data_IF_342824857051
#
_entry.id   IF_342824857051
#
_cell.length_a   1.000
_cell.length_b   1.000
_cell.length_c   1.000
_cell.angle_alpha   90.00
_cell.angle_beta   90.00
_cell.angle_gamma   90.00
#
_symmetry.space_group_name_H-M   'P 1'
#
loop_
_entity.id
_entity.type
_entity.pdbx_description
1 polymer ?
#
# COMPACT_ATOMS: atom_id res chain seq x y z
N UNK A 1 37.68 22.86 17.84
CA UNK A 1 37.14 21.41 18.06
C UNK A 1 35.85 21.58 17.66
N UNK A 2 35.36 20.54 16.48
CA UNK A 2 34.22 20.66 15.90
C UNK A 2 33.36 19.68 16.97
N UNK A 3 32.26 20.15 18.41
CA UNK A 3 31.57 19.24 19.06
C UNK A 3 31.25 18.19 17.90
N UNK A 4 31.42 16.76 18.79
CA UNK A 4 30.41 15.60 18.01
C UNK A 4 29.01 15.70 18.25
N UNK A 5 28.54 16.33 17.30
CA UNK A 5 26.81 16.16 17.00
C UNK A 5 26.73 14.63 17.45
N UNK A 6 25.80 14.61 18.45
CA UNK A 6 24.86 12.99 18.41
C UNK A 6 24.40 12.63 16.78
N UNK A 7 24.95 11.37 17.07
CA UNK A 7 24.12 10.80 15.53
C UNK A 7 22.73 10.36 15.74
N UNK A 8 21.87 11.18 14.99
CA UNK A 8 20.08 11.14 15.06
C UNK A 8 19.91 9.90 15.52
N UNK A 9 20.87 8.87 14.61
CA UNK A 9 19.98 7.23 15.17
C UNK A 9 20.62 7.40 16.89
N UNK A 10 21.54 7.95 17.18
CA UNK A 10 21.61 7.48 18.92
C UNK A 10 20.15 8.12 19.25
N UNK A 11 20.12 9.46 18.72
CA UNK A 11 19.10 10.03 20.02
C UNK A 11 17.71 9.45 20.03
N UNK A 12 17.07 8.79 18.55
CA UNK A 12 16.09 7.82 17.87
C UNK A 12 16.07 6.77 19.02
N UNK A 13 17.13 6.13 19.17
CA UNK A 13 17.74 4.93 20.29
C UNK A 13 17.34 4.95 21.53
N UNK A 14 17.51 6.32 22.21
CA UNK A 14 16.76 6.50 23.52
C UNK A 14 15.50 6.42 23.46
N UNK A 15 14.66 7.25 22.50
CA UNK A 15 13.57 7.36 22.88
C UNK A 15 12.70 5.60 22.64
N UNK A 16 13.77 5.03 21.81
CA UNK A 16 13.04 3.84 21.28
C UNK A 16 14.04 2.48 21.73
N UNK A 17 14.19 1.83 23.33
CA UNK A 17 15.79 1.32 23.46
C UNK A 17 15.29 0.08 22.65
N UNK A 18 14.33 -0.38 22.20
CA UNK A 18 13.86 -2.14 22.16
C UNK A 18 13.44 -2.02 20.79
N UNK A 19 13.77 -2.84 20.14
CA UNK A 19 13.49 -3.25 18.75
C UNK A 19 12.14 -4.08 18.72
N UNK A 20 10.98 -3.89 18.55
CA UNK A 20 9.86 -4.23 18.30
C UNK A 20 9.63 -5.39 17.62
N UNK A 21 10.49 -5.79 17.06
CA UNK A 21 10.53 -6.94 15.68
C UNK A 21 12.08 -7.58 15.46
N UNK A 22 12.77 -8.28 14.60
CA UNK A 22 13.93 -8.56 14.62
C UNK A 22 14.08 -8.16 13.17
N UNK A 23 13.22 -7.96 12.11
CA UNK A 23 13.21 -7.04 10.81
C UNK A 23 12.64 -5.52 11.52
N UNK A 24 12.61 -5.06 12.65
CA UNK A 24 12.33 -3.59 12.55
C UNK A 24 13.58 -2.97 12.52
N UNK A 25 13.36 -1.86 11.52
CA UNK A 25 14.63 -1.09 11.19
C UNK A 25 13.70 0.22 11.19
N UNK A 26 13.16 0.78 11.58
CA UNK A 26 12.60 1.57 11.67
C UNK A 26 13.12 2.87 12.02
N UNK A 27 13.87 3.03 13.38
CA UNK A 27 15.10 3.79 13.90
C UNK A 27 15.65 4.12 12.27
N UNK A 28 16.80 3.10 12.21
CA UNK A 28 17.68 2.94 10.82
C UNK A 28 17.27 3.66 9.74
N UNK A 29 15.47 3.82 9.21
CA UNK A 29 15.28 3.96 8.05
C UNK A 29 14.97 5.93 8.66
N UNK A 30 14.23 6.08 9.93
CA UNK A 30 14.34 7.54 10.39
C UNK A 30 15.74 8.57 9.85
N UNK A 31 16.64 7.66 10.57
CA UNK A 31 17.82 8.55 10.97
C UNK A 31 18.19 8.45 9.43
N UNK A 32 18.12 7.95 8.69
CA UNK A 32 18.98 7.80 7.22
C UNK A 32 18.42 9.12 6.53
N UNK A 33 16.64 8.96 6.72
CA UNK A 33 15.82 9.88 6.00
C UNK A 33 16.55 10.79 6.56
N UNK A 34 16.40 11.52 7.71
CA UNK A 34 16.55 12.61 8.35
C UNK A 34 17.70 13.20 8.32
N UNK A 35 19.19 12.41 8.14
CA UNK A 35 20.77 12.85 7.78
C UNK A 35 20.66 13.57 6.24
N UNK A 36 19.80 12.57 5.48
CA UNK A 36 19.57 13.25 3.72
C UNK A 36 19.20 14.52 3.92
N UNK A 37 17.83 14.63 4.80
CA UNK A 37 17.39 15.89 4.39
C UNK A 37 18.39 17.10 5.09
N UNK A 38 19.42 16.57 5.97
CA UNK A 38 19.91 17.86 6.97
C UNK A 38 20.91 18.05 6.14
N UNK A 39 21.79 17.06 5.63
CA UNK A 39 22.48 17.57 4.39
C UNK A 39 22.23 18.34 2.90
N UNK A 40 21.32 17.94 2.70
CA UNK A 40 20.38 19.09 1.61
C UNK A 40 19.54 20.38 2.20
N UNK A 41 19.45 20.23 3.24
CA UNK A 41 19.07 22.00 4.32
C UNK A 41 20.47 22.39 4.26
N UNK A 42 21.62 22.09 4.68
CA UNK A 42 22.59 22.63 4.62
C UNK A 42 23.23 23.40 3.19
N UNK A 43 23.34 22.39 1.94
CA UNK A 43 23.76 22.66 0.92
C UNK A 43 22.43 23.62 0.11
N UNK A 44 21.40 23.98 1.02
CA UNK A 44 20.44 24.65 -0.03
C UNK A 44 20.27 26.12 1.17
N UNK A 45 20.42 26.39 2.42
CA UNK A 45 19.98 27.44 3.24
C UNK A 45 21.47 27.60 4.25
N UNK A 46 22.63 27.04 3.44
CA UNK A 46 23.60 27.11 4.76
C UNK A 46 23.74 25.94 5.92
N UNK A 47 24.85 26.12 6.42
CA UNK A 47 25.54 25.15 7.95
C UNK A 47 24.51 25.72 9.21
N UNK A 48 24.23 27.60 9.51
CA UNK A 48 23.19 27.62 10.32
C UNK A 48 22.08 27.34 11.01
N UNK A 49 21.52 27.22 9.44
CA UNK A 49 19.69 27.10 9.51
C UNK A 49 19.84 25.39 10.04
N UNK A 50 20.84 24.26 9.12
CA UNK A 50 21.17 23.26 9.65
C UNK A 50 21.06 22.89 11.02
N UNK A 51 22.18 23.60 11.87
CA UNK A 51 22.69 23.95 12.98
C UNK A 51 21.29 24.06 13.59
N UNK A 52 20.66 24.99 13.37
CA UNK A 52 19.32 25.72 14.45
C UNK A 52 17.95 24.61 14.21
N UNK A 53 18.22 23.88 12.99
CA UNK A 53 16.96 22.98 12.73
C UNK A 53 17.43 21.55 13.75
N UNK A 54 18.86 21.62 13.57
CA UNK A 54 19.19 20.01 14.64
C UNK A 54 18.91 20.78 16.03
N UNK A 55 19.67 21.82 16.70
CA UNK A 55 19.50 22.19 17.80
C UNK A 55 17.58 22.13 18.81
N UNK A 56 17.09 22.07 17.51
CA UNK A 56 15.78 22.22 18.25
C UNK A 56 15.38 20.79 17.88
N UNK A 57 15.48 19.49 17.25
CA UNK A 57 14.84 18.61 16.84
C UNK A 57 15.60 17.97 18.08
N UNK A 58 16.89 18.24 18.79
CA UNK A 58 17.30 17.62 19.83
C UNK A 58 16.69 17.87 21.20
N UNK A 59 16.66 19.32 21.51
CA UNK A 59 15.71 20.17 22.83
C UNK A 59 14.53 19.50 22.45
N UNK A 60 13.95 18.98 21.42
CA UNK A 60 12.27 18.32 21.34
C UNK A 60 12.65 16.83 21.63
N UNK A 61 13.41 15.53 21.10
CA UNK A 61 14.02 14.78 21.96
C UNK A 61 13.92 14.60 23.36
N UNK A 62 15.37 15.48 23.55
CA UNK A 62 14.72 15.85 25.22
C UNK A 62 13.71 16.22 26.09
N UNK A 63 13.01 16.59 25.43
CA UNK A 63 11.32 17.05 25.92
C UNK A 63 10.89 15.84 25.93
N UNK A 64 11.04 14.91 24.82
CA UNK A 64 10.01 13.60 25.12
C UNK A 64 10.66 12.80 26.29
N UNK A 65 11.89 12.85 26.57
CA UNK A 65 12.50 12.07 27.49
C UNK A 65 12.05 12.39 29.03
N UNK A 66 12.06 13.54 29.23
CA UNK A 66 12.19 14.10 30.83
C UNK A 66 10.58 15.24 31.36
N UNK A 67 10.31 16.02 30.08
CA UNK A 67 8.98 15.97 30.15
C UNK A 67 8.60 17.78 30.59
N UNK A 68 10.00 17.35 30.80
CA UNK A 68 10.37 19.49 31.51
C UNK A 68 9.84 20.18 30.71
N UNK A 69 9.16 21.33 31.37
CA UNK A 69 8.34 22.43 30.77
C UNK A 69 9.81 23.67 30.45
N UNK A 70 10.81 23.48 30.85
CA UNK A 70 11.83 24.57 31.06
C UNK A 70 12.67 24.49 29.29
N UNK A 71 12.51 23.00 29.24
CA UNK A 71 13.09 22.75 27.73
C UNK A 71 11.86 23.47 26.30
N UNK A 72 10.64 23.62 26.59
CA UNK A 72 9.41 23.93 25.89
C UNK A 72 9.75 25.28 25.79
N UNK A 73 9.89 26.08 27.11
CA UNK A 73 10.57 27.62 27.19
C UNK A 73 11.87 28.05 26.04
N UNK A 74 12.43 27.23 26.55
CA UNK A 74 13.69 27.25 25.33
C UNK A 74 13.26 27.29 24.22
N UNK A 75 12.90 26.39 23.61
CA UNK A 75 12.46 25.50 22.37
C UNK A 75 11.52 27.19 21.90
N UNK A 76 10.48 27.55 22.68
CA UNK A 76 9.61 29.00 22.19
C UNK A 76 10.71 29.97 22.44
N UNK A 77 11.52 30.28 22.38
CA UNK A 77 12.15 31.34 22.95
C UNK A 77 13.27 31.29 21.76
N UNK A 78 13.86 30.56 20.88
CA UNK A 78 14.65 30.02 20.08
C UNK A 78 13.43 30.43 19.18
N UNK A 79 12.81 29.65 18.63
CA UNK A 79 11.61 29.98 17.39
C UNK A 79 11.11 31.14 17.38
N UNK A 80 10.97 32.50 18.47
CA UNK A 80 9.93 33.31 18.52
C UNK A 80 10.90 34.65 18.25
N UNK A 81 12.56 34.16 17.98
CA UNK A 81 13.64 34.66 18.09
C UNK A 81 14.08 35.06 16.53
N UNK A 82 13.69 33.94 15.44
CA UNK A 82 13.75 34.00 14.26
C UNK A 82 13.29 35.30 13.59
N UNK A 83 14.21 35.80 12.28
CA UNK A 83 13.08 36.37 11.35
C UNK A 83 12.24 35.30 10.76
N UNK A 84 10.70 36.38 9.90
CA UNK A 84 10.33 35.27 9.28
C UNK A 84 10.15 34.79 8.41
N UNK A 85 11.38 34.95 7.45
CA UNK A 85 12.13 34.07 6.49
C UNK A 85 12.76 32.40 6.79
N UNK A 86 13.53 32.64 7.84
CA UNK A 86 13.66 31.41 9.07
C UNK A 86 12.91 30.83 9.44
N UNK A 87 11.53 31.37 10.57
CA UNK A 87 10.98 30.41 10.38
C UNK A 87 9.78 29.73 9.30
N UNK A 88 9.73 30.61 8.61
CA UNK A 88 8.90 29.55 7.54
C UNK A 88 9.89 28.65 6.99
N UNK A 89 11.17 28.33 6.77
CA UNK A 89 11.94 27.49 6.58
C UNK A 89 12.23 26.42 7.21
N UNK A 90 11.99 26.65 8.69
CA UNK A 90 12.32 25.93 10.04
C UNK A 90 11.02 25.13 10.12
N UNK A 91 9.76 25.32 9.67
CA UNK A 91 8.64 24.90 9.65
C UNK A 91 8.54 24.32 8.64
N UNK A 92 8.44 24.41 7.54
CA UNK A 92 8.34 23.74 6.81
C UNK A 92 9.47 22.28 6.94
N UNK A 93 10.65 22.79 7.18
CA UNK A 93 11.64 21.71 7.23
C UNK A 93 11.37 20.55 7.99
N UNK A 94 10.54 21.09 9.35
CA UNK A 94 9.96 19.92 10.25
C UNK A 94 8.44 19.32 9.76
N UNK A 95 7.86 20.32 8.94
CA UNK A 95 6.69 19.10 8.37
C UNK A 95 7.62 18.29 7.40
N UNK A 96 8.27 18.67 6.49
CA UNK A 96 9.18 17.96 5.95
C UNK A 96 9.65 16.27 6.86
N UNK A 97 10.55 16.82 7.54
CA UNK A 97 10.78 15.67 8.36
C UNK A 97 9.66 14.65 8.93
N UNK A 98 8.54 15.29 9.38
CA UNK A 98 7.35 14.33 9.86
C UNK A 98 6.35 13.98 8.52
N UNK A 99 6.79 14.25 7.39
CA UNK A 99 6.34 13.59 6.50
C UNK A 99 6.92 12.41 5.81
N UNK A 100 8.66 12.41 5.90
CA UNK A 100 9.85 11.21 5.90
C UNK A 100 9.32 10.47 7.11
N UNK A 101 9.28 10.48 8.01
CA UNK A 101 9.20 9.76 9.80
C UNK A 101 7.82 8.63 8.66
N UNK A 102 6.65 9.23 8.22
CA UNK A 102 5.90 8.32 8.16
C UNK A 102 6.13 7.88 6.74
N UNK A 103 6.58 8.12 6.09
CA UNK A 103 6.88 7.29 4.87
C UNK A 103 8.19 6.03 4.91
N UNK A 104 8.88 6.13 6.40
CA UNK A 104 9.44 5.04 7.18
C UNK A 104 8.44 4.59 7.85
N UNK A 105 7.72 4.90 8.56
CA UNK A 105 6.12 4.12 9.11
C UNK A 105 5.68 2.84 8.44
N UNK A 106 5.36 3.67 6.89
CA UNK A 106 4.60 2.98 6.22
C UNK A 106 5.96 1.62 5.30
N UNK A 107 6.67 2.29 4.99
CA UNK A 107 7.72 0.87 4.49
C UNK A 107 8.14 -0.05 5.36
N UNK A 108 8.24 0.48 7.17
CA UNK A 108 8.12 -0.51 7.90
C UNK A 108 7.23 -1.66 8.03
N UNK A 109 5.48 -1.09 8.09
CA UNK A 109 4.83 -1.59 8.28
C UNK A 109 3.92 -2.40 7.10
N UNK A 110 4.58 -1.87 5.79
CA UNK A 110 4.67 -2.82 4.26
C UNK A 110 5.44 -4.18 4.25
N UNK A 111 6.22 -3.81 5.11
CA UNK A 111 7.04 -4.84 4.94
C UNK A 111 7.54 -5.40 6.39
N UNK A 112 7.22 -5.22 7.60
CA UNK A 112 7.22 -6.32 8.54
C UNK A 112 6.50 -7.39 8.27
N UNK A 113 7.64 -8.73 8.43
CA UNK A 113 6.89 -9.65 8.85
C UNK A 113 5.57 -10.03 9.66
N UNK A 114 4.59 -10.66 9.38
CA UNK A 114 3.10 -11.22 9.76
C UNK A 114 3.83 -12.48 11.32
N UNK A 115 3.14 -12.26 12.26
CA UNK A 115 3.76 -12.91 13.31
C UNK A 115 2.73 -13.77 12.98
N UNK A 116 3.51 -15.54 13.33
CA UNK A 116 2.10 -16.56 13.05
C UNK A 116 2.18 -17.19 14.40
N UNK A 117 2.87 -16.65 15.40
CA UNK A 117 2.39 -17.45 16.90
C UNK A 117 0.99 -16.24 16.90
N UNK A 118 0.41 -16.60 17.23
CA UNK A 118 -1.07 -16.04 17.32
C UNK A 118 -1.95 -16.29 18.99
N UNK A 119 -2.79 -15.73 19.73
CA UNK A 119 -3.30 -16.26 20.51
C UNK A 119 -4.21 -16.79 20.35
N UNK A 120 -4.90 -16.87 19.52
CA UNK A 120 -6.19 -17.09 18.94
C UNK A 120 -7.56 -16.90 19.64
N UNK A 121 -7.27 -15.51 19.45
CA UNK A 121 -8.43 -14.68 20.37
C UNK A 121 -8.63 -13.66 18.89
N UNK A 122 -9.94 -12.25 19.77
CA UNK A 122 -10.27 -11.76 18.78
C UNK A 122 -9.60 -10.83 19.30
N UNK A 123 -8.89 -10.24 19.81
CA UNK A 123 -7.69 -9.69 20.34
C UNK A 123 -6.55 -9.49 19.27
N UNK A 124 -5.85 -10.64 18.31
CA UNK A 124 -5.22 -10.74 17.40
C UNK A 124 -5.86 -10.15 16.05
N UNK A 125 -6.86 -9.91 16.13
CA UNK A 125 -7.69 -9.09 14.74
C UNK A 125 -7.73 -7.42 14.94
N UNK A 126 -6.71 -7.00 16.20
CA UNK A 126 -7.01 -5.77 16.41
C UNK A 126 -5.76 -5.07 15.76
N UNK A 127 -4.85 -5.58 15.75
CA UNK A 127 -3.82 -5.73 14.71
C UNK A 127 -3.07 -6.28 13.56
N UNK A 128 -2.55 -4.98 13.01
CA UNK A 128 -2.29 -5.79 11.30
C UNK A 128 -0.76 -7.06 11.34
N UNK A 129 -0.22 -7.04 12.45
CA UNK A 129 0.81 -8.03 12.60
C UNK A 129 0.63 -9.40 13.15
N UNK A 130 -1.18 -9.64 13.46
CA UNK A 130 -1.47 -10.56 14.43
C UNK A 130 -3.24 -10.99 13.13
N UNK A 131 -3.52 -9.96 12.56
CA UNK A 131 -4.81 -10.04 12.05
C UNK A 131 -4.66 -11.32 10.91
N UNK A 132 -6.10 -12.19 10.70
CA UNK A 132 -5.79 -13.34 9.93
C UNK A 132 -6.23 -12.57 8.64
N UNK A 133 -5.14 -13.13 8.16
CA UNK A 133 -5.20 -13.00 6.49
C UNK A 133 -6.70 -13.96 5.53
N UNK A 134 -6.73 -13.80 4.39
CA UNK A 134 -8.22 -14.31 4.37
C UNK A 134 -8.31 -15.66 4.07
N UNK A 135 -7.34 -16.47 4.35
CA UNK A 135 -6.57 -18.28 4.27
C UNK A 135 -7.11 -18.49 5.43
N UNK A 136 -6.39 -17.97 6.35
CA UNK A 136 -6.22 -18.26 7.96
C UNK A 136 -8.01 -17.57 8.12
N UNK A 137 -8.90 -16.58 7.21
CA UNK A 137 -10.20 -16.91 7.98
C UNK A 137 -10.97 -17.95 7.32
N UNK A 138 -11.18 -17.87 5.92
CA UNK A 138 -11.57 -19.02 5.47
C UNK A 138 -11.08 -20.35 6.21
N UNK A 139 -10.02 -20.60 6.75
CA UNK A 139 -9.67 -21.94 7.74
C UNK A 139 -10.54 -22.13 9.24
N UNK A 140 -10.57 -21.24 9.46
CA UNK A 140 -11.03 -20.93 10.53
C UNK A 140 -12.94 -20.77 10.44
N UNK A 141 -13.31 -20.31 9.45
CA UNK A 141 -14.72 -21.21 8.96
C UNK A 141 -14.89 -21.92 8.92
N UNK A 142 -13.95 -23.03 8.20
CA UNK A 142 -14.19 -24.35 7.95
C UNK A 142 -14.17 -25.47 9.26
N UNK A 143 -12.87 -25.29 9.87
CA UNK A 143 -12.22 -26.01 10.80
C UNK A 143 -13.14 -25.92 12.75
N UNK A 144 -13.17 -24.39 13.12
CA UNK A 144 -13.64 -24.24 14.00
C UNK A 144 -15.16 -24.07 14.12
N UNK A 145 -15.48 -22.62 13.01
CA UNK A 145 -17.08 -22.90 12.82
C UNK A 145 -18.28 -23.83 12.01
N UNK A 146 -17.23 -24.88 11.75
CA UNK A 146 -18.20 -25.96 11.11
C UNK A 146 -19.01 -25.60 9.49
N UNK A 147 -18.74 -24.43 9.33
CA UNK A 147 -19.12 -24.23 7.90
C UNK A 147 -18.69 -24.48 6.56
N UNK A 148 -19.65 -25.38 5.69
CA UNK A 148 -19.32 -25.98 4.67
C UNK A 148 -18.45 -25.02 3.52
N UNK A 149 -17.87 -25.69 2.69
CA UNK A 149 -17.12 -24.87 1.77
C UNK A 149 -18.07 -24.06 0.78
N UNK A 150 -19.05 -24.98 -0.11
CA UNK A 150 -20.20 -24.36 -0.53
C UNK A 150 -20.63 -23.02 0.41
N UNK A 151 -20.94 -22.85 1.39
CA UNK A 151 -22.13 -21.66 1.57
C UNK A 151 -21.08 -20.81 2.44
N UNK A 152 -19.53 -21.06 2.15
CA UNK A 152 -18.18 -19.78 2.54
C UNK A 152 -18.11 -19.15 1.01
N UNK A 153 -18.29 -20.18 -0.25
CA UNK A 153 -18.32 -19.69 -1.31
C UNK A 153 -19.68 -18.75 -1.98
N UNK A 154 -20.77 -19.23 -1.70
CA UNK A 154 -21.67 -18.51 -1.51
C UNK A 154 -22.16 -17.32 -1.04
N UNK A 155 -21.71 -17.05 0.26
CA UNK A 155 -21.44 -16.04 0.82
C UNK A 155 -20.33 -14.86 0.67
N UNK A 156 -19.41 -15.63 -0.08
CA UNK A 156 -18.28 -14.57 -1.06
C UNK A 156 -18.76 -13.91 -1.82
N UNK A 157 -19.52 -14.57 -2.68
CA UNK A 157 -20.48 -14.29 -4.53
C UNK A 157 -21.44 -13.26 -4.19
N UNK A 158 -22.50 -13.09 -2.96
CA UNK A 158 -23.21 -12.34 -2.46
C UNK A 158 -22.23 -10.94 -1.54
N UNK A 159 -21.50 -10.97 -1.06
CA UNK A 159 -20.80 -9.99 -0.06
C UNK A 159 -20.21 -8.52 -1.22
N UNK A 160 -20.77 -7.79 -0.92
CA UNK A 160 -20.51 -6.41 -1.45
C UNK A 160 -19.66 -5.42 -0.61
N UNK A 161 -17.97 -4.96 -0.60
CA UNK A 161 -17.50 -3.82 0.26
C UNK A 161 -17.94 -2.83 -0.60
N UNK A 162 -18.75 -1.62 -0.07
CA UNK A 162 -18.04 -0.10 -0.67
C UNK A 162 -17.13 0.58 0.14
N UNK A 163 -16.11 1.28 -0.45
CA UNK A 163 -15.60 2.37 0.32
C UNK A 163 -15.90 3.44 -0.43
N UNK A 164 -16.54 4.23 0.86
CA UNK A 164 -16.28 5.94 0.41
C UNK A 164 -15.37 6.98 0.82
N UNK A 165 -15.06 7.69 -0.02
CA UNK A 165 -13.77 8.42 -0.12
C UNK A 165 -14.49 9.79 0.55
N UNK A 166 -13.98 10.47 1.30
CA UNK A 166 -13.96 12.05 2.08
C UNK A 166 -13.20 12.68 1.71
N UNK A 167 -13.58 13.94 1.54
CA UNK A 167 -12.57 15.05 1.35
C UNK A 167 -11.48 14.89 2.51
N UNK A 168 -10.52 15.53 2.51
CA UNK A 168 -9.88 15.40 3.78
C UNK A 168 -9.30 17.35 3.83
N UNK A 169 -10.17 17.60 4.99
CA UNK A 169 -10.00 18.94 5.26
C UNK A 169 -8.78 19.98 5.56
N UNK A 170 -7.96 19.40 5.72
CA UNK A 170 -6.44 20.09 5.60
C UNK A 170 -5.53 19.69 4.61
N UNK A 171 -5.72 18.70 4.34
CA UNK A 171 -4.14 17.60 3.68
C UNK A 171 -4.90 17.76 2.37
N UNK A 172 -4.47 18.25 0.73
CA UNK A 172 -4.87 18.24 -0.35
C UNK A 172 -3.38 18.11 -0.89
N UNK A 173 -3.23 17.15 -0.61
CA UNK A 173 -1.23 16.27 -0.88
C UNK A 173 -1.12 16.34 -2.16
N UNK A 174 -0.40 17.40 -2.97
CA UNK A 174 -0.71 17.39 -4.76
C UNK A 174 -0.36 15.62 -4.93
N UNK A 175 -0.46 15.58 -6.20
CA UNK A 175 -0.23 14.38 -7.30
C UNK A 175 1.09 14.31 -7.17
N UNK A 176 1.74 15.01 -7.50
CA UNK A 176 3.00 15.55 -7.70
C UNK A 176 3.94 15.18 -6.79
N UNK A 177 3.11 15.26 -5.40
CA UNK A 177 4.71 15.25 -4.28
C UNK A 177 4.13 13.83 -3.79
N UNK A 178 2.99 13.04 -3.74
CA UNK A 178 2.36 11.65 -3.52
C UNK A 178 3.22 10.86 -4.90
N UNK A 179 3.46 11.08 -5.47
CA UNK A 179 4.47 10.28 -6.54
C UNK A 179 5.97 10.29 -6.61
N UNK A 180 6.18 11.88 -5.70
CA UNK A 180 7.70 11.57 -5.11
C UNK A 180 7.63 10.80 -3.81
N UNK A 181 6.72 11.05 -2.75
CA UNK A 181 6.96 9.65 -2.16
C UNK A 181 6.47 8.40 -2.29
N UNK A 182 6.33 8.54 -3.22
CA UNK A 182 6.12 7.18 -3.82
C UNK A 182 7.70 6.55 -4.16
N UNK A 183 8.22 7.23 -4.61
CA UNK A 183 9.87 7.28 -5.33
C UNK A 183 10.67 7.21 -4.10
N UNK A 184 10.32 7.92 -2.95
CA UNK A 184 11.27 7.64 -1.87
C UNK A 184 11.42 6.32 -1.10
N UNK A 185 9.26 6.05 -1.02
CA UNK A 185 9.57 5.15 -0.42
C UNK A 185 10.32 3.52 -1.01
N UNK A 186 10.53 3.77 -2.86
CA UNK A 186 10.94 2.32 -3.47
C UNK A 186 12.45 2.52 -3.44
N UNK A 187 12.89 3.32 -3.13
CA UNK A 187 14.32 3.66 -3.08
C UNK A 187 14.89 3.32 -1.71
N UNK A 188 14.22 3.83 -0.45
CA UNK A 188 14.30 3.02 0.77
C UNK A 188 14.55 1.61 0.90
N UNK A 189 13.37 1.17 0.09
CA UNK A 189 12.49 0.05 0.15
C UNK A 189 14.02 -0.71 -1.10
N UNK A 190 14.23 -0.73 -1.63
CA UNK A 190 15.71 -1.05 -2.45
C UNK A 190 17.15 -0.74 -1.58
N UNK A 191 17.26 0.15 -0.83
CA UNK A 191 18.57 0.19 -0.41
C UNK A 191 18.61 -0.36 0.64
N UNK A 192 17.67 -1.34 1.09
CA UNK A 192 17.83 -2.29 2.33
C UNK A 192 17.47 -3.93 1.47
N UNK A 193 17.42 -4.24 0.57
CA UNK A 193 17.07 -5.33 -0.29
C UNK A 193 18.72 -5.94 0.59
N UNK A 194 18.58 -7.83 0.21
CA UNK A 194 19.26 -8.69 0.82
C UNK A 194 20.78 -8.56 -0.03
N UNK A 195 20.44 -8.62 -1.26
CA UNK A 195 21.32 -8.80 -2.53
C UNK A 195 21.82 -7.47 -3.18
N UNK A 196 22.05 -6.28 -2.38
CA UNK A 196 22.64 -5.35 -3.32
C UNK A 196 23.59 -4.71 -3.52
N UNK A 197 24.27 -4.55 -4.90
CA UNK A 197 25.58 -4.05 -4.69
C UNK A 197 26.22 -2.97 -4.30
N UNK A 198 27.67 -2.60 -4.11
CA UNK A 198 27.88 -0.98 -3.75
C UNK A 198 27.71 -0.59 -4.52
N UNK A 199 27.99 -0.40 -6.06
CA UNK A 199 27.22 0.54 -7.31
C UNK A 199 26.25 0.90 -7.06
N UNK A 200 24.73 -0.15 -7.33
CA UNK A 200 23.43 -0.17 -6.91
C UNK A 200 22.82 1.10 -5.60
N UNK A 201 24.29 0.21 -4.39
CA UNK A 201 23.27 1.16 -3.37
C UNK A 201 24.00 2.75 -3.48
N UNK A 202 24.93 2.84 -4.26
CA UNK A 202 25.41 4.62 -4.69
C UNK A 202 24.29 5.05 -5.52
N UNK A 203 23.84 4.48 -6.30
CA UNK A 203 23.13 5.16 -7.41
C UNK A 203 21.82 4.93 -6.81
N UNK A 204 21.02 4.57 -5.83
CA UNK A 204 19.65 4.43 -5.07
C UNK A 204 19.89 5.68 -3.80
N UNK A 205 21.43 5.87 -3.50
CA UNK A 205 21.47 6.83 -2.15
C UNK A 205 21.12 8.48 -2.79
N UNK A 206 22.22 8.60 -4.09
CA UNK A 206 21.76 9.60 -4.95
C UNK A 206 20.69 10.04 -5.39
N UNK A 207 19.46 8.72 -6.03
CA UNK A 207 18.24 8.66 -6.08
C UNK A 207 17.54 9.29 -5.01
N UNK A 208 17.91 8.91 -4.16
CA UNK A 208 16.99 9.21 -2.89
C UNK A 208 17.25 10.48 -2.14
N UNK A 209 18.80 10.82 -2.51
CA UNK A 209 18.57 12.53 -2.17
C UNK A 209 17.78 13.65 -3.46
N UNK A 210 18.09 13.22 -4.55
CA UNK A 210 17.12 13.99 -5.70
C UNK A 210 15.87 13.92 -5.45
N UNK A 211 15.40 12.54 -4.47
CA UNK A 211 13.42 12.77 -4.51
C UNK A 211 13.13 13.43 -3.55
N UNK A 212 14.14 13.09 -2.29
CA UNK A 212 14.19 14.15 -0.96
C UNK A 212 13.84 16.01 -1.14
N UNK A 213 14.95 16.52 -2.22
CA UNK A 213 15.44 17.31 -2.49
C UNK A 213 14.25 17.83 -3.53
N UNK A 214 13.66 17.47 -4.29
CA UNK A 214 12.60 17.84 -4.86
C UNK A 214 11.12 17.67 -4.23
N UNK A 215 10.84 16.69 -3.61
CA UNK A 215 10.02 17.09 -2.29
C UNK A 215 10.08 18.47 -1.24
N UNK A 216 11.27 18.51 -0.81
CA UNK A 216 11.22 19.77 -0.62
C UNK A 216 11.28 21.21 -1.00
N UNK A 217 11.49 20.97 -2.56
CA UNK A 217 11.37 22.67 -3.30
C UNK A 217 10.00 22.00 -3.76
N UNK A 218 9.34 21.38 -3.30
CA UNK A 218 7.84 21.52 -3.82
C UNK A 218 6.78 21.96 -3.00
N UNK A 219 6.12 23.18 -3.16
CA UNK A 219 5.08 23.46 -2.21
C UNK A 219 4.15 22.68 -1.70
N UNK A 220 4.69 21.94 -0.29
CA UNK A 220 3.71 21.40 0.51
C UNK A 220 1.79 22.02 0.88
N UNK A 221 2.23 23.22 0.91
CA UNK A 221 0.82 24.43 1.37
C UNK A 221 0.42 24.82 0.13
N UNK A 222 -0.85 24.83 -0.19
CA UNK A 222 -1.57 25.51 -1.09
C UNK A 222 -1.84 27.25 -0.63
N UNK A 223 -1.52 27.65 -1.37
CA UNK A 223 -1.96 29.48 -0.69
C UNK A 223 -3.06 29.49 -1.22
N UNK A 224 -3.74 28.91 -1.74
CA UNK A 224 -5.42 28.85 -1.99
C UNK A 224 -6.28 27.52 -1.76
N UNK A 225 -7.26 27.62 -0.92
CA UNK A 225 -7.88 26.80 -0.65
C UNK A 225 -8.27 25.32 -2.07
N UNK A 226 -8.18 24.54 -2.21
CA UNK A 226 -8.34 23.73 -2.79
C UNK A 226 -10.26 24.06 -3.52
N UNK A 227 -10.55 23.90 -4.94
CA UNK A 227 -11.90 23.65 -5.58
C UNK A 227 -11.96 22.31 -5.12
N UNK A 228 -13.38 21.84 -4.76
CA UNK A 228 -14.28 20.91 -5.23
C UNK A 228 -13.52 19.82 -6.11
N UNK A 229 -13.36 20.63 -7.83
CA UNK A 229 -12.62 19.71 -8.50
C UNK A 229 -11.74 19.30 -8.41
N UNK A 230 -10.55 19.92 -7.46
CA UNK A 230 -9.48 19.91 -7.22
C UNK A 230 -9.01 18.55 -6.15
N UNK A 231 -10.33 18.99 -5.48
CA UNK A 231 -9.89 17.35 -4.29
C UNK A 231 -10.38 16.28 -4.70
N UNK A 232 -11.49 15.94 -5.90
CA UNK A 232 -11.92 14.83 -6.75
C UNK A 232 -10.59 14.45 -7.39
N UNK A 233 -10.00 15.36 -8.54
CA UNK A 233 -8.51 15.00 -8.93
C UNK A 233 -7.57 13.91 -8.02
N UNK A 234 -7.76 15.22 -6.41
CA UNK A 234 -6.62 14.31 -5.77
C UNK A 234 -7.07 12.95 -5.22
N UNK A 235 -8.27 13.01 -4.80
CA UNK A 235 -8.83 11.61 -4.55
C UNK A 235 -8.45 10.79 -5.43
N UNK A 236 -9.00 11.14 -6.65
CA UNK A 236 -8.37 10.13 -7.89
C UNK A 236 -7.53 9.81 -7.95
N UNK A 237 -6.47 10.41 -7.42
CA UNK A 237 -4.58 10.40 -7.80
C UNK A 237 -4.58 8.88 -7.17
N UNK A 238 -5.08 8.58 -5.67
CA UNK A 238 -4.83 7.05 -4.75
C UNK A 238 -5.73 5.85 -6.22
N UNK A 239 -6.64 6.19 -6.79
CA UNK A 239 -7.24 5.42 -7.60
C UNK A 239 -6.21 4.27 -8.65
N UNK A 240 -5.68 5.59 -9.39
CA UNK A 240 -4.81 5.29 -10.70
C UNK A 240 -3.49 5.29 -10.10
N UNK A 241 -2.73 5.60 -9.11
CA UNK A 241 -1.30 4.80 -8.10
C UNK A 241 -1.74 3.75 -7.41
N UNK A 242 -2.45 2.90 -7.10
CA UNK A 242 -2.25 2.24 -5.60
C UNK A 242 -4.16 0.99 -6.13
N UNK A 243 -5.26 2.17 -6.10
CA UNK A 243 -6.10 0.90 -6.36
C UNK A 243 -6.49 -0.07 -7.55
N UNK A 244 -6.17 0.89 -8.66
CA UNK A 244 -6.16 0.25 -9.87
C UNK A 244 -5.67 -1.37 -10.31
N UNK A 245 -4.24 -1.02 -9.60
CA UNK A 245 -2.81 -2.45 -9.36
C UNK A 245 -3.80 -3.32 -8.26
N UNK A 246 -4.04 -2.70 -7.26
CA UNK A 246 -4.45 -3.37 -5.88
C UNK A 246 -5.83 -4.00 -6.13
N UNK A 247 -6.68 -3.86 -6.88
CA UNK A 247 -7.77 -4.88 -6.73
C UNK A 247 -7.24 -5.87 -7.48
N UNK A 248 -7.04 -5.99 -8.43
CA UNK A 248 -7.03 -7.47 -9.37
C UNK A 248 -6.05 -8.10 -8.31
N UNK A 249 -5.12 -7.97 -8.11
CA UNK A 249 -4.23 -8.25 -7.38
C UNK A 249 -5.00 -9.13 -5.84
N UNK A 250 -5.93 -8.46 -5.26
CA UNK A 250 -6.16 -8.51 -3.91
C UNK A 250 -7.51 -9.88 -4.06
N UNK A 251 -8.36 -9.95 -5.75
CA UNK A 251 -9.18 -10.42 -5.88
C UNK A 251 -8.41 -12.54 -6.50
N UNK A 252 -7.35 -11.91 -7.20
CA UNK A 252 -6.33 -13.55 -7.46
C UNK A 252 -5.89 -13.66 -6.27
N UNK A 253 -5.66 -12.99 -5.00
CA UNK A 253 -4.71 -13.81 -3.49
C UNK A 253 -6.48 -14.99 -3.14
N UNK A 254 -7.92 -13.68 -3.41
CA UNK A 254 -9.09 -14.61 -3.03
C UNK A 254 -9.45 -16.18 -3.71
N UNK A 255 -8.98 -16.11 -5.32
CA UNK A 255 -8.99 -17.24 -5.88
C UNK A 255 -8.03 -18.36 -5.60
N UNK A 256 -6.23 -17.38 -4.99
CA UNK A 256 -5.39 -18.73 -4.36
C UNK A 256 -5.45 -19.27 -3.29
N UNK A 257 -6.46 -18.54 -2.12
CA UNK A 257 -7.00 -19.30 -0.87
C UNK A 257 -7.82 -20.02 -1.49
N UNK A 258 -8.79 -19.91 -2.20
CA UNK A 258 -9.87 -20.93 -2.35
C UNK A 258 -9.04 -21.96 -3.23
N UNK A 259 -8.68 -21.92 -4.54
CA UNK A 259 -7.86 -23.03 -5.09
C UNK A 259 -7.05 -23.84 -4.50
N UNK A 260 -6.39 -23.51 -3.62
CA UNK A 260 -5.54 -24.09 -2.64
C UNK A 260 -6.25 -25.39 -1.53
N UNK A 261 -8.20 -25.24 -1.45
CA UNK A 261 -8.51 -26.30 -1.05
C UNK A 261 -9.47 -26.55 -2.06
N UNK A 262 -9.81 -25.73 -3.04
CA UNK A 262 -10.64 -26.75 -4.17
C UNK A 262 -10.10 -27.33 -5.41
N UNK A 263 -9.22 -28.74 -4.62
CA UNK A 263 -8.79 -29.84 -5.12
C UNK A 263 -9.83 -30.50 -6.67
N UNK A 264 -10.74 -29.54 -7.08
CA UNK A 264 -12.21 -30.26 -8.12
C UNK A 264 -11.64 -30.01 -9.13
N UNK A 265 -10.44 -28.80 -9.66
CA UNK A 265 -10.06 -28.62 -10.86
C UNK A 265 -9.24 -30.50 -11.04
N UNK A 266 -8.39 -30.85 -10.46
CA UNK A 266 -7.72 -31.85 -10.97
C UNK A 266 -8.59 -33.31 -11.33
N UNK A 267 -9.83 -33.59 -10.77
CA UNK A 267 -10.51 -34.26 -10.91
C UNK A 267 -11.21 -34.80 -12.51
N UNK A 268 -11.62 -33.12 -12.97
CA UNK A 268 -12.39 -33.47 -14.29
C UNK A 268 -11.07 -33.12 -15.34
N UNK A 269 -10.11 -32.11 -14.95
CA UNK A 269 -9.21 -32.40 -16.00
C UNK A 269 -8.58 -32.98 -16.53
N UNK A 270 -8.30 -34.11 -15.21
CA UNK A 270 -7.75 -35.32 -15.83
C UNK A 270 -8.69 -36.44 -16.61
N UNK A 271 -9.92 -36.36 -16.61
CA UNK A 271 -10.65 -36.98 -16.97
C UNK A 271 -10.78 -36.44 -18.19
N UNK A 272 -10.65 -35.64 -18.96
CA UNK A 272 -11.16 -34.46 -19.90
C UNK A 272 -9.41 -34.79 -20.58
N UNK A 273 -8.04 -34.42 -20.17
CA UNK A 273 -7.17 -35.02 -20.79
C UNK A 273 -7.32 -36.52 -21.18
N UNK A 274 -7.37 -37.35 -20.54
CA UNK A 274 -7.45 -38.59 -21.08
C UNK A 274 -8.77 -38.76 -21.98
N UNK A 275 -9.50 -38.21 -22.08
CA UNK A 275 -10.72 -38.29 -23.33
C UNK A 275 -9.98 -37.81 -24.44
N UNK A 276 -9.05 -36.52 -24.31
CA UNK A 276 -8.41 -35.90 -25.50
C UNK A 276 -7.23 -36.77 -25.79
N UNK A 277 -6.89 -37.59 -25.31
CA UNK A 277 -5.44 -38.26 -25.48
C UNK A 277 -6.66 -39.80 -26.34
N UNK A 278 -7.57 -40.27 -25.51
CA UNK A 278 -8.19 -41.12 -25.98
C UNK A 278 -8.86 -40.68 -27.76
N UNK A 279 -8.85 -39.57 -28.30
CA UNK A 279 -9.57 -39.21 -29.28
C UNK A 279 -9.07 -39.16 -29.88
N UNK A 280 -7.73 -38.35 -29.73
CA UNK A 280 -6.50 -38.57 -30.67
C UNK A 280 -5.56 -39.77 -30.82
N UNK A 281 -5.55 -40.64 -30.36
CA UNK A 281 -5.37 -42.29 -30.36
C UNK A 281 -6.66 -42.86 -31.18
N UNK A 282 -7.78 -42.53 -31.10
CA UNK A 282 -8.70 -43.01 -32.40
C UNK A 282 -8.52 -42.25 -33.36
N UNK A 283 -8.11 -40.85 -34.08
CA UNK A 283 -8.05 -39.95 -35.01
C UNK A 283 -6.72 -41.01 -35.80
N UNK A 284 -5.97 -41.29 -35.33
CA UNK A 284 -4.41 -42.00 -35.87
C UNK A 284 -4.71 -43.67 -36.09
N UNK A 285 -5.93 -43.68 -36.07
CA UNK A 285 -5.87 -45.18 -36.27
C UNK A 285 -6.63 -45.22 -37.53
N UNK A 286 -5.92 -45.64 -38.65
CA UNK A 286 -6.17 -45.90 -39.68
C UNK A 286 -7.46 -46.45 -40.69
N UNK A 287 -8.30 -46.98 -39.40
CA UNK A 287 -9.14 -47.84 -39.64
C UNK A 287 -10.45 -46.46 -39.30
N UNK A 288 -10.25 -45.48 -38.61
CA UNK A 288 -11.26 -44.50 -37.79
C UNK A 288 -11.49 -43.44 -39.07
N UNK A 289 -12.84 -43.80 -39.76
CA UNK A 289 -13.77 -42.75 -40.28
C UNK A 289 -13.99 -41.52 -39.83
N UNK A 290 -13.77 -40.28 -40.10
CA UNK A 290 -14.46 -38.73 -39.90
C UNK A 290 -15.44 -38.61 -40.82
N UNK A 291 -16.65 -38.48 -40.28
CA UNK A 291 -17.45 -38.16 -41.18
C UNK A 291 -17.51 -36.54 -41.20
N UNK A 292 -16.90 -35.82 -41.95
CA UNK A 292 -16.58 -34.48 -42.00
C UNK A 292 -18.21 -33.57 -41.99
N UNK A 293 -18.28 -33.12 -40.69
CA UNK A 293 -19.28 -32.04 -40.08
C UNK A 293 -18.57 -30.57 -41.09
N UNK A 294 -19.73 -29.47 -41.41
CA UNK A 294 -19.34 -28.37 -42.03
C UNK A 294 -18.41 -27.25 -41.02
N UNK A 295 -17.18 -26.60 -41.49
CA UNK A 295 -17.04 -25.87 -40.56
C UNK A 295 -17.81 -24.90 -39.72
N UNK A 296 -18.35 -24.96 -38.73
CA UNK A 296 -19.20 -24.17 -37.88
C UNK A 296 -18.50 -22.29 -38.18
N UNK A 297 -19.23 -21.89 -39.08
CA UNK A 297 -18.88 -20.70 -39.77
C UNK A 297 -20.18 -19.98 -40.40
N UNK A 298 -20.67 -18.87 -39.39
CA UNK A 298 -21.27 -17.65 -40.00
C UNK A 298 -22.84 -18.27 -40.23
N UNK A 299 -23.54 -18.75 -38.96
CA UNK A 299 -24.78 -18.60 -39.39
C UNK A 299 -25.21 -17.78 -37.78
N UNK A 300 -25.14 -16.57 -37.40
CA UNK A 300 -25.37 -15.12 -36.46
C UNK A 300 -25.75 -14.65 -37.46
N UNK A 301 -27.06 -14.32 -38.42
CA UNK A 301 -27.00 -13.14 -38.66
C UNK A 301 -28.57 -13.11 -39.22
N UNK A 302 -29.15 -13.07 -38.34
CA UNK A 302 -30.66 -13.00 -38.26
C UNK A 302 -31.56 -11.76 -37.22
N UNK A 303 -31.58 -10.70 -37.54
CA UNK A 303 -31.68 -9.49 -36.86
C UNK A 303 -32.92 -9.55 -35.91
N UNK A 304 -33.96 -10.66 -36.06
CA UNK A 304 -35.21 -10.83 -35.65
C UNK A 304 -35.88 -11.66 -34.74
N UNK A 305 -34.81 -12.40 -34.07
CA UNK A 305 -35.09 -12.99 -32.83
C UNK A 305 -34.12 -12.70 -30.97
N UNK A 306 -34.99 -12.15 -30.48
CA UNK A 306 -33.91 -12.04 -29.34
C UNK A 306 -33.49 -13.38 -28.51
N UNK A 307 -31.89 -13.01 -28.72
CA UNK A 307 -31.11 -14.31 -27.93
C UNK A 307 -31.55 -15.44 -26.97
N UNK A 308 -31.99 -16.28 -27.49
CA UNK A 308 -32.35 -17.38 -26.92
C UNK A 308 -31.14 -18.22 -26.48
N UNK A 309 -30.15 -17.71 -26.72
CA UNK A 309 -28.68 -18.23 -27.00
C UNK A 309 -27.30 -18.34 -25.00
N UNK A 310 -28.44 -17.52 -24.09
CA UNK A 310 -28.36 -17.95 -22.86
C UNK A 310 -28.77 -18.71 -22.37
N UNK A 311 -29.33 -20.06 -22.68
CA UNK A 311 -29.92 -20.66 -21.50
C UNK A 311 -28.82 -21.34 -20.79
N UNK A 312 -28.51 -20.85 -19.73
CA UNK A 312 -27.67 -21.00 -18.60
C UNK A 312 -27.74 -22.64 -18.59
N UNK A 313 -26.61 -23.22 -18.72
CA UNK A 313 -26.60 -24.94 -18.74
C UNK A 313 -26.77 -25.18 -17.08
N UNK A 314 -28.38 -25.77 -16.94
CA UNK A 314 -28.32 -26.09 -15.90
C UNK A 314 -27.97 -27.72 -15.08
N UNK A 315 -27.07 -28.32 -15.94
CA UNK A 315 -26.32 -29.13 -15.54
C UNK A 315 -24.49 -29.15 -15.05
N UNK A 316 -24.52 -28.17 -15.19
CA UNK A 316 -23.23 -27.57 -14.47
C UNK A 316 -23.45 -26.84 -13.08
N UNK A 317 -22.76 -27.46 -11.89
CA UNK A 317 -23.28 -27.29 -10.80
C UNK A 317 -21.99 -25.98 -10.67
N UNK A 318 -21.22 -25.94 -11.75
CA UNK A 318 -20.38 -24.46 -11.17
C UNK A 318 -20.38 -23.49 -12.38
N UNK A 319 -20.53 -22.06 -12.04
CA UNK A 319 -20.30 -21.31 -13.40
C UNK A 319 -18.47 -20.57 -13.09
N UNK A 320 -18.24 -20.21 -14.33
CA UNK A 320 -17.10 -19.67 -14.51
C UNK A 320 -16.97 -18.52 -13.69
N UNK A 321 -15.92 -18.05 -13.18
CA UNK A 321 -15.80 -16.58 -13.15
C UNK A 321 -16.04 -15.96 -11.41
N UNK A 322 -14.54 -16.23 -10.63
CA UNK A 322 -15.04 -15.08 -9.25
C UNK A 322 -14.14 -13.54 -9.70
N UNK A 323 -14.24 -13.53 -11.63
CA UNK A 323 -13.81 -11.96 -11.38
C UNK A 323 -15.01 -10.89 -12.05
N UNK A 324 -16.25 -11.64 -11.30
CA UNK A 324 -17.30 -10.76 -11.16
C UNK A 324 -17.69 -10.64 -9.64
N UNK A 325 -17.44 -11.11 -9.11
CA UNK A 325 -18.05 -11.47 -7.12
C UNK A 325 -17.67 -10.64 -6.63
N UNK A 326 -16.57 -9.71 -5.86
CA UNK A 326 -16.91 -8.66 -5.65
C UNK A 326 -16.37 -7.59 -6.38
N UNK A 327 -17.79 -6.30 -5.85
CA UNK A 327 -18.40 -5.95 -6.73
C UNK A 327 -17.29 -4.12 -5.34
N UNK A 328 -16.50 -4.06 -5.51
CA UNK A 328 -15.60 -2.69 -5.07
C UNK A 328 -16.62 -1.83 -5.61
N UNK A 329 -17.80 -1.29 -5.06
CA UNK A 329 -18.19 0.28 -5.57
C UNK A 329 -17.56 1.25 -5.29
N UNK A 330 -17.02 1.98 -5.96
CA UNK A 330 -16.80 3.14 -5.33
C UNK A 330 -17.23 4.83 -5.62
N UNK A 331 -17.89 5.09 -4.48
CA UNK A 331 -18.89 5.96 -4.76
C UNK A 331 -18.07 7.08 -4.26
N UNK A 332 -18.19 8.74 -5.14
CA UNK A 332 -17.20 9.44 -5.60
C UNK A 332 -17.05 10.65 -3.79
N UNK A 333 -16.39 11.44 -3.68
CA UNK A 333 -15.65 12.07 -2.88
C UNK A 333 -17.32 12.98 -2.66
N UNK A 334 -17.66 12.38 -1.07
CA UNK A 334 -18.55 13.46 -0.79
C UNK A 334 -17.95 14.54 -0.24
N UNK A 335 -17.98 15.73 -0.81
CA UNK A 335 -18.00 17.09 -0.43
C UNK A 335 -19.01 17.46 0.44
N UNK A 336 -17.76 17.48 2.01
CA UNK A 336 -18.46 18.21 3.14
C UNK A 336 -19.19 19.53 2.85
N UNK A 337 -20.57 19.77 1.94
CA UNK A 337 -20.61 20.90 1.75
C UNK A 337 -22.20 20.73 1.88
N UNK A 338 -22.74 20.34 3.12
CA UNK A 338 -24.04 20.99 3.93
C UNK A 338 -23.80 21.15 5.08
N UNK A 339 -23.50 22.60 5.66
CA UNK A 339 -23.90 23.11 7.04
C UNK A 339 -23.05 24.45 7.01
N UNK A 340 -23.11 25.37 6.31
CA UNK A 340 -23.45 26.41 6.35
C UNK A 340 -24.41 27.57 5.83
N UNK A 341 -25.52 27.15 6.50
CA UNK A 341 -26.25 28.61 5.85
C UNK A 341 -26.73 29.10 7.13
#
# INVERSE_FOLDING_TARGET
MPERHQSIDAQLRLLAPGKVSEDDKLVEYDALLVDRFLDILQDLHGPHLREFVQECYELSAEYENDRDEARLGELGSKLTSLPPGDSIVVASSFSHMLNLANLAEEVQIAHRRRIKLKRGDFADEASAPTESDIEETLKRLVSQLGKSREEVFDALKNQTVDLVFTAHPTQSVRRSLLQKHGRIRNCLRQLYAKDITADDKQELDEALQREIQAAFRTDEIRRTPPTPQDEMRAGMSYFHETIWKGVPKFLRRIDTALKQRLRLRESYITTLNVCQAYTLKRIRDPSFQVSPQPPLSKEFTDESQPAELVQLNQQSEYAPGLEDTLILTMKGIAAGMQNTG
#
